data_IF_175465365863
#
_entry.id   IF_175465365863
#
_cell.length_a   1.000
_cell.length_b   1.000
_cell.length_c   1.000
_cell.angle_alpha   90.00
_cell.angle_beta   90.00
_cell.angle_gamma   90.00
#
_symmetry.space_group_name_H-M   'P 1'
#
loop_
_entity.id
_entity.type
_entity.pdbx_description
1 polymer ?
#
# COMPACT_ATOMS: atom_id res chain seq x y z
N UNK A 1 14.48 8.08 -20.18
CA UNK A 1 14.61 8.68 -21.39
C UNK A 1 13.54 9.89 -21.41
N UNK A 2 14.06 11.17 -21.38
CA UNK A 2 13.21 11.80 -21.88
C UNK A 2 12.67 11.76 -23.34
N UNK A 3 10.97 11.99 -23.33
CA UNK A 3 10.13 12.27 -24.12
C UNK A 3 9.95 13.31 -24.45
N UNK A 4 9.59 14.25 -23.52
CA UNK A 4 9.96 15.67 -24.07
C UNK A 4 9.93 16.65 -22.91
N UNK A 5 9.73 17.83 -22.72
CA UNK A 5 10.05 18.62 -21.27
C UNK A 5 9.66 18.37 -20.18
N UNK A 6 8.33 17.50 -20.17
CA UNK A 6 7.38 17.37 -19.25
C UNK A 6 7.19 15.81 -18.52
N UNK A 7 7.59 15.02 -19.88
CA UNK A 7 7.23 13.28 -19.92
C UNK A 7 8.50 12.46 -19.68
N UNK A 8 9.03 11.81 -18.97
CA UNK A 8 10.09 10.96 -19.15
C UNK A 8 9.04 9.18 -19.47
N UNK A 9 9.76 8.48 -19.77
CA UNK A 9 9.80 6.92 -20.04
C UNK A 9 10.81 6.30 -19.44
N UNK A 10 10.73 5.35 -18.72
CA UNK A 10 11.73 4.12 -18.48
C UNK A 10 10.84 2.63 -18.53
N UNK A 11 11.92 1.87 -18.96
CA UNK A 11 11.99 0.78 -18.80
C UNK A 11 11.33 0.15 -17.49
N UNK A 12 9.90 -0.69 -17.01
CA UNK A 12 9.11 -0.96 -15.87
C UNK A 12 9.92 -1.61 -15.09
N UNK A 13 10.39 -3.02 -15.68
CA UNK A 13 11.40 -3.80 -14.78
C UNK A 13 13.05 -3.23 -14.37
N UNK A 14 13.82 -2.29 -14.74
CA UNK A 14 14.37 -1.67 -14.39
C UNK A 14 14.13 -0.37 -13.65
N UNK A 15 13.44 0.24 -13.66
CA UNK A 15 12.91 1.28 -12.93
C UNK A 15 12.35 0.46 -11.42
N UNK A 16 11.64 -0.05 -11.07
CA UNK A 16 11.06 -1.40 -10.36
C UNK A 16 12.64 -1.88 -9.32
N UNK A 17 13.99 -2.44 -10.48
CA UNK A 17 14.49 -2.99 -9.60
C UNK A 17 15.28 -1.88 -9.16
N UNK A 18 15.27 -0.75 -9.66
CA UNK A 18 16.46 0.40 -9.09
C UNK A 18 15.73 0.60 -7.56
N UNK A 19 14.09 0.81 -8.09
CA UNK A 19 13.72 1.55 -6.42
C UNK A 19 14.25 0.12 -5.46
N UNK A 20 13.61 -1.10 -5.71
CA UNK A 20 14.22 -2.23 -4.59
C UNK A 20 15.81 -2.05 -4.06
N UNK A 21 16.84 -2.12 -5.10
CA UNK A 21 17.52 -1.76 -4.81
C UNK A 21 18.15 -0.67 -3.71
N UNK A 22 17.54 0.45 -4.16
CA UNK A 22 17.25 1.82 -3.05
C UNK A 22 16.92 1.27 -1.67
N UNK A 23 15.43 0.78 -1.71
CA UNK A 23 14.83 0.79 0.01
C UNK A 23 15.95 -0.59 0.46
N UNK A 24 16.74 -0.90 0.04
CA UNK A 24 17.40 -2.15 0.56
C UNK A 24 18.75 -1.48 0.79
N UNK A 25 19.28 -0.68 0.25
CA UNK A 25 20.91 0.43 0.52
C UNK A 25 20.31 1.04 1.59
N UNK A 26 18.63 1.79 1.74
CA UNK A 26 18.43 2.45 2.64
C UNK A 26 17.68 1.50 4.51
N UNK A 27 18.27 0.03 4.25
CA UNK A 27 17.99 -0.91 5.69
C UNK A 27 16.73 -1.66 5.36
N UNK A 28 15.50 -1.37 4.02
CA UNK A 28 14.49 -2.02 3.84
C UNK A 28 14.45 -3.77 3.60
N UNK A 29 13.81 -4.43 4.67
CA UNK A 29 14.23 -6.22 4.67
C UNK A 29 12.90 -6.10 3.83
N UNK A 30 13.11 -6.75 2.92
CA UNK A 30 12.05 -7.58 2.33
C UNK A 30 11.41 -9.10 2.01
N UNK A 31 10.60 -9.00 2.70
CA UNK A 31 9.84 -10.56 2.82
C UNK A 31 8.63 -11.12 1.38
N UNK A 32 9.69 -11.73 0.54
CA UNK A 32 9.09 -12.40 -0.51
C UNK A 32 7.98 -13.37 -0.08
N UNK A 33 6.92 -13.88 -1.27
CA UNK A 33 6.22 -15.04 -1.15
C UNK A 33 4.97 -15.20 0.22
N UNK A 34 4.87 -13.36 1.22
CA UNK A 34 4.28 -13.09 2.26
C UNK A 34 3.06 -12.10 1.41
N UNK A 35 1.83 -13.20 2.71
CA UNK A 35 0.83 -12.07 2.52
C UNK A 35 0.54 -11.89 3.46
N UNK A 36 -0.71 -10.94 3.65
CA UNK A 36 -1.42 -10.34 4.87
C UNK A 36 -2.75 -11.11 5.01
N UNK A 37 -2.75 -11.94 6.04
CA UNK A 37 -4.05 -12.48 6.15
C UNK A 37 -5.06 -11.82 7.20
N UNK A 38 -4.29 -10.76 7.66
CA UNK A 38 -5.13 -9.90 9.06
C UNK A 38 -4.46 -8.42 9.28
N UNK A 39 -4.61 -7.75 10.42
CA UNK A 39 -4.27 -6.99 10.65
C UNK A 39 -4.71 -6.93 12.40
N UNK A 40 -2.87 -6.68 12.98
CA UNK A 40 -3.31 -6.88 14.79
C UNK A 40 -3.95 -5.32 15.30
N UNK A 41 -5.26 -4.90 16.11
CA UNK A 41 -5.16 -4.43 16.48
C UNK A 41 -5.72 -4.57 18.08
N UNK A 42 -5.35 -2.99 18.62
CA UNK A 42 -5.08 -2.91 19.76
C UNK A 42 -5.87 -1.39 20.26
N UNK A 43 -6.63 -1.42 21.12
CA UNK A 43 -7.45 0.30 21.13
C UNK A 43 -7.63 1.12 20.32
N UNK A 44 -8.41 0.40 19.11
CA UNK A 44 -8.79 0.98 18.46
C UNK A 44 -7.45 1.59 17.46
N UNK A 45 -6.51 1.10 17.20
CA UNK A 45 -5.35 1.44 16.73
C UNK A 45 -4.69 -0.04 16.00
N UNK A 46 -4.44 0.29 14.88
CA UNK A 46 -3.61 -1.09 14.08
C UNK A 46 -2.26 -0.66 14.35
N UNK A 47 -2.01 -1.73 15.01
CA UNK A 47 -0.20 -2.01 15.85
C UNK A 47 0.20 -3.45 14.80
N UNK A 48 0.33 -3.29 13.62
CA UNK A 48 1.09 -4.33 13.01
C UNK A 48 0.24 -5.13 12.21
N UNK A 49 0.17 -6.37 11.19
CA UNK A 49 -0.22 -7.11 10.43
C UNK A 49 -0.25 -8.66 10.85
N UNK A 50 -0.58 -9.56 10.40
CA UNK A 50 -1.13 -11.21 10.69
C UNK A 50 -0.79 -11.38 8.75
N UNK A 51 0.30 -12.15 9.00
CA UNK A 51 0.96 -12.54 7.49
C UNK A 51 1.14 -14.10 7.51
N UNK A 52 0.52 -14.29 6.03
CA UNK A 52 1.02 -16.26 6.17
C UNK A 52 2.28 -16.56 4.67
N UNK A 53 2.32 -17.26 4.43
CA UNK A 53 3.16 -17.47 3.48
C UNK A 53 2.22 -17.62 2.02
N UNK A 54 2.18 -17.11 0.91
CA UNK A 54 1.33 -16.44 -0.20
C UNK A 54 1.24 -18.28 -0.85
N UNK A 55 1.71 -19.26 -0.85
CA UNK A 55 1.88 -20.52 -1.31
C UNK A 55 0.57 -21.38 -0.54
N UNK A 56 0.06 -20.65 0.59
CA UNK A 56 -1.25 -21.83 1.17
C UNK A 56 -2.32 -21.66 0.37
N UNK A 57 -2.46 -20.48 -0.29
CA UNK A 57 -3.43 -20.09 -0.87
C UNK A 57 -3.78 -21.45 -2.38
N UNK A 58 -2.84 -22.07 -2.64
CA UNK A 58 -2.33 -22.69 -3.59
C UNK A 58 -2.53 -24.54 -3.40
N UNK A 59 -2.49 -24.74 -1.62
CA UNK A 59 -2.59 -25.92 -0.84
C UNK A 59 -3.84 -26.58 -0.84
N UNK A 60 -4.12 -27.84 -0.99
CA UNK A 60 -5.20 -28.65 -0.85
C UNK A 60 -5.61 -28.12 0.64
N UNK A 61 -6.82 -28.11 1.23
CA UNK A 61 -7.57 -27.49 1.82
C UNK A 61 -7.16 -28.31 3.03
N UNK A 62 -7.32 -29.73 2.99
CA UNK A 62 -6.42 -30.50 4.43
C UNK A 62 -5.33 -30.39 4.86
N UNK A 63 -4.41 -29.34 4.37
CA UNK A 63 -3.01 -28.97 4.64
C UNK A 63 -2.71 -27.97 3.98
N UNK A 64 -3.90 -26.68 4.09
CA UNK A 64 -3.67 -25.27 4.11
C UNK A 64 -4.00 -24.44 5.38
N UNK A 65 -4.07 -25.63 6.48
CA UNK A 65 -4.67 -24.84 8.28
C UNK A 65 -3.44 -24.81 8.47
N UNK A 66 -2.36 -23.89 7.99
CA UNK A 66 -1.51 -23.38 8.96
C UNK A 66 -1.65 -22.09 9.21
N UNK A 67 -1.36 -21.36 11.01
CA UNK A 67 -1.58 -20.88 11.65
C UNK A 67 -1.11 -19.54 10.73
N UNK A 68 -1.49 -18.51 10.47
CA UNK A 68 -0.48 -17.03 10.53
C UNK A 68 0.38 -16.48 11.60
N UNK A 69 1.15 -16.08 11.17
CA UNK A 69 2.20 -15.12 12.20
C UNK A 69 2.17 -13.86 12.40
N UNK A 70 2.24 -13.44 13.61
CA UNK A 70 1.93 -11.67 13.60
C UNK A 70 3.21 -10.78 13.48
N UNK A 71 3.36 -9.57 12.60
CA UNK A 71 4.03 -8.68 12.87
C UNK A 71 4.13 -7.16 13.68
N UNK A 72 3.92 -6.88 14.36
CA UNK A 72 3.94 -5.74 15.51
C UNK A 72 4.35 -4.78 14.18
N UNK A 73 3.87 -3.60 14.46
CA UNK A 73 4.82 -2.17 14.34
C UNK A 73 3.79 -0.91 14.39
N UNK A 74 4.10 0.07 14.86
CA UNK A 74 3.79 1.21 15.53
C UNK A 74 2.98 2.13 14.38
N UNK A 75 3.25 2.05 12.58
CA UNK A 75 3.04 2.48 11.87
C UNK A 75 3.22 1.42 10.54
N UNK A 76 1.71 1.21 9.98
CA UNK A 76 1.43 0.42 8.81
C UNK A 76 1.16 0.92 7.74
N UNK A 77 1.79 0.78 6.83
CA UNK A 77 1.33 1.41 5.71
C UNK A 77 1.13 0.27 3.84
N UNK A 78 -0.44 0.96 3.93
CA UNK A 78 -1.27 -0.20 2.93
C UNK A 78 -0.74 0.71 1.46
N UNK A 79 -0.19 -0.28 0.81
CA UNK A 79 0.41 0.22 -0.65
C UNK A 79 0.19 -1.27 -1.13
N UNK A 80 -1.06 -2.08 -1.15
CA UNK A 80 -1.19 -3.34 -1.84
C UNK A 80 -1.85 -2.89 -3.13
N UNK A 81 -2.15 -2.00 -3.45
CA UNK A 81 -2.81 -1.13 -4.64
C UNK A 81 -4.45 -1.33 -4.53
N UNK A 82 -4.86 -1.15 -5.62
CA UNK A 82 -6.38 -1.26 -5.71
C UNK A 82 -7.15 -2.17 -4.80
N UNK A 83 -6.12 -3.33 -4.35
CA UNK A 83 -7.10 -3.86 -3.36
C UNK A 83 -7.03 -3.63 -2.12
N UNK A 84 -6.22 -2.70 -1.68
CA UNK A 84 -6.43 -1.88 -0.38
C UNK A 84 -6.73 -3.20 0.34
N UNK A 85 -6.37 -4.13 0.70
CA UNK A 85 -5.73 -5.26 1.56
C UNK A 85 -5.85 -5.42 2.96
N UNK A 86 -5.20 -4.06 3.38
CA UNK A 86 -4.82 -4.14 4.75
C UNK A 86 -6.22 -3.30 5.41
N UNK A 87 -6.51 -1.77 4.27
CA UNK A 87 -7.83 -1.75 4.65
C UNK A 87 -9.25 -1.97 4.42
N UNK A 88 -9.19 -3.51 3.79
CA UNK A 88 -10.03 -4.25 3.57
C UNK A 88 -10.25 -4.80 4.70
N UNK A 89 -9.33 -5.17 5.54
CA UNK A 89 -9.66 -6.05 7.12
C UNK A 89 -10.56 -5.34 7.96
N UNK A 90 -10.00 -3.57 8.10
CA UNK A 90 -10.89 -3.14 8.71
C UNK A 90 -12.16 -2.65 8.65
N UNK A 91 -12.52 -2.96 6.65
CA UNK A 91 -13.72 -2.62 6.34
C UNK A 91 -14.62 -3.69 6.31
N UNK A 92 -14.41 -4.58 6.68
CA UNK A 92 -14.98 -6.41 7.06
C UNK A 92 -15.62 -6.29 8.16
N UNK A 93 -14.75 -5.35 8.85
CA UNK A 93 -15.15 -5.24 10.40
C UNK A 93 -15.98 -4.53 10.63
N UNK A 94 -16.37 -3.01 9.84
CA UNK A 94 -17.14 -1.94 9.70
C UNK A 94 -16.65 -0.77 10.55
N UNK A 95 -15.19 -0.85 10.56
CA UNK A 95 -14.35 -0.01 11.03
C UNK A 95 -13.77 1.17 10.42
N UNK A 96 -13.71 1.33 9.06
CA UNK A 96 -13.78 1.52 7.75
C UNK A 96 -14.55 1.72 6.58
N UNK A 97 -15.16 2.81 6.15
CA UNK A 97 -15.24 2.18 4.58
C UNK A 97 -15.06 3.06 3.35
N UNK A 98 -14.82 2.07 2.62
CA UNK A 98 -14.07 2.51 1.14
C UNK A 98 -15.53 2.67 0.07
N UNK A 99 -14.64 3.62 -0.57
CA UNK A 99 -15.72 3.79 -2.09
C UNK A 99 -15.49 3.10 -3.34
N UNK A 100 -14.37 2.26 -2.89
CA UNK A 100 -14.29 1.60 -4.38
C UNK A 100 -12.74 2.62 -5.46
N UNK A 101 -12.81 2.60 -6.20
CA UNK A 101 -11.85 3.22 -7.38
C UNK A 101 -12.94 3.69 -8.83
N UNK A 102 -12.89 4.67 -9.09
CA UNK A 102 -13.70 4.73 -10.31
C UNK A 102 -12.90 5.01 -11.60
N UNK A 103 -13.62 5.00 -13.20
CA UNK A 103 -12.87 4.36 -14.31
C UNK A 103 -11.67 5.61 -14.23
N UNK A 104 -10.99 5.13 -15.65
CA UNK A 104 -9.59 6.04 -15.98
C UNK A 104 -10.22 7.79 -16.06
N UNK A 105 -9.16 7.92 -15.10
CA UNK A 105 -8.98 9.91 -15.80
C UNK A 105 -7.81 10.34 -15.19
N UNK A 106 -6.76 10.29 -15.78
CA UNK A 106 -5.57 10.50 -15.62
C UNK A 106 -5.31 11.95 -15.19
N UNK A 107 -5.82 12.49 -15.32
CA UNK A 107 -5.76 14.59 -14.89
C UNK A 107 -6.38 14.44 -13.38
N UNK A 108 -7.57 13.98 -13.25
CA UNK A 108 -8.10 14.09 -12.00
C UNK A 108 -7.68 13.63 -11.39
N UNK A 109 -7.03 12.17 -11.62
CA UNK A 109 -6.18 11.08 -10.64
C UNK A 109 -5.04 11.29 -9.73
N UNK A 110 -4.43 11.86 -10.28
CA UNK A 110 -2.48 11.99 -9.86
C UNK A 110 -2.69 13.12 -8.73
N UNK A 111 -3.73 13.93 -9.10
CA UNK A 111 -3.06 15.28 -8.44
C UNK A 111 -4.22 14.85 -7.06
N UNK A 112 -5.21 14.08 -7.16
CA UNK A 112 -6.22 13.71 -5.76
C UNK A 112 -5.72 12.88 -5.01
N UNK A 113 -5.02 11.11 -5.96
CA UNK A 113 -4.34 10.88 -5.55
C UNK A 113 -3.24 11.24 -4.06
N UNK A 114 -2.34 11.85 -4.55
CA UNK A 114 -1.15 12.73 -3.95
C UNK A 114 -1.60 13.40 -2.64
N UNK A 115 -3.13 14.50 -2.91
CA UNK A 115 -3.78 14.95 -2.33
C UNK A 115 -4.31 14.08 -0.54
N UNK A 116 -5.00 13.00 -1.19
CA UNK A 116 -5.68 12.31 -0.19
C UNK A 116 -4.98 10.80 0.72
N UNK A 117 -3.46 10.55 -0.29
CA UNK A 117 -2.42 9.69 0.50
C UNK A 117 -2.27 10.40 1.88
N UNK A 118 -2.69 8.91 2.94
CA UNK A 118 -2.54 9.64 4.57
C UNK A 118 -3.32 8.58 5.51
N UNK A 119 -3.48 8.93 6.69
CA UNK A 119 -3.98 8.38 7.52
C UNK A 119 -4.99 8.13 7.36
N UNK A 120 -5.78 6.55 7.36
CA UNK A 120 -7.16 6.35 7.14
C UNK A 120 -7.77 5.54 8.48
N UNK A 121 -6.90 5.30 9.28
CA UNK A 121 -7.41 4.97 10.77
C UNK A 121 -6.29 4.91 11.43
N UNK A 122 -6.41 5.17 12.72
CA UNK A 122 -5.42 5.09 13.77
C UNK A 122 -3.83 3.95 13.76
N UNK A 123 -2.91 4.22 13.06
CA UNK A 123 -1.89 3.56 12.78
C UNK A 123 -1.80 2.83 11.58
N UNK A 124 -2.73 3.41 10.57
CA UNK A 124 -2.72 2.58 8.94
C UNK A 124 -2.75 4.05 8.23
N UNK A 125 -1.33 3.78 7.11
CA UNK A 125 -1.96 5.01 6.24
C UNK A 125 -1.67 4.31 5.17
N UNK A 126 -2.61 4.70 4.03
CA UNK A 126 -3.06 4.35 2.55
C UNK A 126 -1.86 5.34 1.61
N UNK A 127 -1.40 4.61 0.49
CA UNK A 127 -0.47 5.05 -0.12
C UNK A 127 -1.26 4.49 -1.43
N UNK A 128 -0.49 5.13 -2.89
CA UNK A 128 -0.54 4.81 -4.22
C UNK A 128 -2.52 4.40 -4.59
N UNK A 129 -2.50 3.35 -5.44
CA UNK A 129 -4.01 3.05 -5.83
C UNK A 129 -4.83 2.43 -4.32
N UNK A 130 -4.20 2.00 -3.48
CA UNK A 130 -4.50 2.03 -2.11
C UNK A 130 -5.40 3.06 -1.47
N UNK A 131 -5.16 4.37 -1.92
CA UNK A 131 -6.18 5.68 -1.80
C UNK A 131 -7.06 5.56 -2.31
N UNK A 132 -7.22 5.57 -3.64
CA UNK A 132 -8.37 5.40 -4.72
C UNK A 132 -9.14 4.76 -4.30
N UNK A 133 -9.24 3.37 -3.76
CA UNK A 133 -10.28 2.64 -3.36
C UNK A 133 -10.85 3.29 -2.19
N UNK A 134 -9.97 3.66 -1.06
CA UNK A 134 -10.45 4.50 -0.23
C UNK A 134 -11.12 6.01 -0.44
N UNK A 135 -11.27 6.42 -1.18
CA UNK A 135 -11.48 7.64 -1.51
C UNK A 135 -12.46 7.90 -2.75
N UNK A 136 -12.34 6.49 -3.34
CA UNK A 136 -13.93 6.51 -4.35
C UNK A 136 -12.77 7.09 -5.89
N UNK A 137 -11.64 7.24 -5.99
CA UNK A 137 -10.68 8.28 -6.72
C UNK A 137 -10.51 7.73 -8.42
N UNK A 138 -10.32 8.13 -9.50
CA UNK A 138 -10.32 7.62 -10.26
C UNK A 138 -8.85 7.30 -10.64
N UNK A 139 -8.48 6.23 -11.81
CA UNK A 139 -7.09 5.66 -11.89
C UNK A 139 -6.85 6.42 -13.27
N UNK A 140 -5.33 5.96 -12.82
CA UNK A 140 -4.10 6.70 -13.90
C UNK A 140 -3.61 6.36 -14.95
N UNK A 141 -4.00 4.92 -15.33
CA UNK A 141 -3.72 4.12 -15.79
C UNK A 141 -1.78 3.81 -16.15
N UNK A 142 -1.09 4.05 -17.11
CA UNK A 142 -0.32 3.74 -17.26
C UNK A 142 1.12 5.02 -16.75
N UNK A 143 0.99 5.83 -15.98
CA UNK A 143 1.36 6.83 -15.70
C UNK A 143 1.89 6.48 -13.92
N UNK A 144 2.94 7.28 -13.15
CA UNK A 144 3.85 6.86 -11.81
C UNK A 144 3.90 8.08 -11.38
N UNK A 145 4.26 8.94 -11.79
CA UNK A 145 4.45 10.08 -10.83
C UNK A 145 3.75 10.71 -9.34
N UNK A 146 2.11 10.23 -9.43
CA UNK A 146 1.75 10.37 -8.40
C UNK A 146 1.87 9.21 -7.39
N UNK A 147 2.53 7.94 -7.96
CA UNK A 147 2.50 6.52 -7.32
C UNK A 147 3.91 6.91 -6.76
N UNK A 148 4.98 7.40 -7.30
CA UNK A 148 6.04 7.75 -6.16
C UNK A 148 6.07 9.06 -5.33
N UNK A 149 5.41 10.08 -5.40
CA UNK A 149 4.80 11.36 -4.70
C UNK A 149 3.77 11.13 -3.49
N UNK A 150 3.34 9.81 -3.70
CA UNK A 150 1.91 9.35 -2.65
C UNK A 150 2.81 8.80 -1.72
N UNK A 151 3.71 8.20 -2.32
CA UNK A 151 4.58 6.98 -1.17
C UNK A 151 5.42 8.43 -0.40
N UNK A 152 6.37 8.96 -1.07
CA UNK A 152 7.17 9.92 -0.22
C UNK A 152 6.37 10.58 0.42
N UNK A 153 4.72 11.41 0.48
CA UNK A 153 4.39 11.67 1.12
C UNK A 153 3.94 10.71 2.52
N UNK A 154 3.63 9.61 2.46
CA UNK A 154 3.03 8.45 2.96
C UNK A 154 4.31 8.41 4.07
N UNK A 155 5.57 7.96 3.13
CA UNK A 155 6.78 8.33 4.39
C UNK A 155 7.48 9.81 4.98
N UNK A 156 6.74 10.64 4.45
CA UNK A 156 6.74 11.86 5.59
C UNK A 156 5.66 11.73 6.66
N UNK A 157 5.00 11.48 6.32
CA UNK A 157 3.45 11.63 7.71
C UNK A 157 4.00 10.34 8.51
N UNK A 158 4.20 9.34 8.31
CA UNK A 158 5.08 8.21 9.04
C UNK A 158 6.15 8.71 9.98
N UNK A 159 6.93 9.64 9.25
CA UNK A 159 8.31 9.86 9.97
C UNK A 159 7.72 10.70 10.99
N UNK A 160 7.07 11.83 10.67
CA UNK A 160 6.82 13.13 11.52
C UNK A 160 5.94 12.05 13.23
N UNK A 161 4.96 11.02 12.45
CA UNK A 161 3.78 10.14 13.36
C UNK A 161 4.98 9.37 14.12
N UNK A 162 6.03 8.85 13.87
CA UNK A 162 7.47 8.25 14.84
C UNK A 162 8.37 9.06 15.76
N UNK A 163 8.76 9.82 15.54
CA UNK A 163 9.12 11.28 15.94
C UNK A 163 8.57 11.57 16.97
N UNK A 164 6.51 11.24 17.76
CA UNK A 164 6.60 11.67 18.58
C UNK A 164 6.47 10.75 19.69
#
# INVERSE_FOLDING_TARGET
EKYNDNLFIASAPYACAKLITKACEAGVKILSLTKVEDVILKKNKVCGVVINFSAIDFLPKPVACLDPIAIESEITIDATGHDAEVVGHLVRRGLVTTLGYGAMWIEKSEDALVEKTGEVFPGLIATGMAVSTVHGLPRMGPTFGAMLMSGRKAAEIAYEKLRK
#
